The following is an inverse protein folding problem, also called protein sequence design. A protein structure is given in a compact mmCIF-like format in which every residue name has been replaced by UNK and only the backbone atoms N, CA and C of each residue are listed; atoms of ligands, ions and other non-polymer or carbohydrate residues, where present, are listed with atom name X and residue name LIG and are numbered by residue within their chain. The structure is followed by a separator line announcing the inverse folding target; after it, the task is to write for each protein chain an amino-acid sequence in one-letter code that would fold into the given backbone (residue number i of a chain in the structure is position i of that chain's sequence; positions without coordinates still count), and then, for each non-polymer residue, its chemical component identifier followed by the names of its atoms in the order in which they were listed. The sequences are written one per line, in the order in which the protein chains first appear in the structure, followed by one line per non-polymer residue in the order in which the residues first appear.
data_IF_191203804669
#
_entry.id   IF_191203804669
#
_cell.length_a   1.000
_cell.length_b   1.000
_cell.length_c   1.000
_cell.angle_alpha   90.00
_cell.angle_beta   90.00
_cell.angle_gamma   90.00
#
_symmetry.space_group_name_H-M   'P 1'
#
loop_
_entity.id
_entity.type
_entity.pdbx_description
1 polymer ?
#
# COMPACT_ATOMS: atom_id res chain seq x y z
N UNK A 1 35.11 -14.80 4.13
CA UNK A 1 34.11 -14.00 3.12
C UNK A 1 34.46 -12.49 3.58
N UNK A 2 34.71 -12.06 2.92
CA UNK A 2 35.44 -10.45 3.79
C UNK A 2 34.98 -9.42 3.50
N UNK A 3 33.41 -10.11 2.62
CA UNK A 3 32.84 -8.52 2.89
C UNK A 3 31.19 -8.51 3.99
N UNK A 4 31.59 -9.61 4.83
CA UNK A 4 30.14 -9.46 5.08
C UNK A 4 30.08 -8.51 6.60
N UNK A 5 31.23 -8.15 7.30
CA UNK A 5 31.40 -7.02 8.18
C UNK A 5 31.56 -6.05 7.78
N UNK A 6 31.38 -5.81 6.70
CA UNK A 6 31.23 -4.43 5.45
C UNK A 6 29.84 -4.47 4.88
N UNK A 7 29.01 -5.62 5.14
CA UNK A 7 27.73 -5.65 4.33
C UNK A 7 26.92 -5.01 5.14
N UNK A 8 26.18 -3.82 5.12
CA UNK A 8 25.38 -3.08 6.11
C UNK A 8 23.86 -4.16 6.30
N UNK A 9 23.10 -4.79 6.83
CA UNK A 9 21.87 -5.37 7.25
C UNK A 9 20.68 -4.45 7.68
N UNK A 10 19.70 -4.83 6.94
CA UNK A 10 18.29 -4.00 8.15
C UNK A 10 16.98 -4.47 7.67
N UNK A 11 16.41 -4.86 8.74
CA UNK A 11 15.53 -4.78 8.75
C UNK A 11 14.47 -3.75 8.99
N UNK A 12 13.56 -3.54 8.25
CA UNK A 12 12.00 -2.46 8.34
C UNK A 12 11.11 -2.96 8.03
N UNK A 13 10.06 -2.95 9.43
CA UNK A 13 8.84 -3.44 9.51
C UNK A 13 7.68 -1.98 8.87
N UNK A 14 6.45 -2.44 8.73
CA UNK A 14 5.68 -1.42 8.00
C UNK A 14 4.39 -1.45 8.56
N UNK A 15 3.21 -1.24 8.10
CA UNK A 15 1.74 -0.77 8.82
C UNK A 15 1.65 -2.35 9.59
N UNK A 16 1.56 -2.81 9.39
CA UNK A 16 1.06 -4.34 10.40
C UNK A 16 1.89 -4.13 11.93
N UNK A 17 2.89 -3.99 11.79
CA UNK A 17 3.92 -3.43 13.53
C UNK A 17 3.24 -2.49 13.74
N UNK A 18 3.07 -1.02 13.18
CA UNK A 18 2.43 0.19 13.69
C UNK A 18 0.92 0.22 13.87
N UNK A 19 0.24 -0.82 13.47
CA UNK A 19 -0.98 -1.19 13.88
C UNK A 19 -1.31 -1.88 15.67
N UNK A 20 0.07 -2.47 16.06
CA UNK A 20 0.37 -3.21 17.52
C UNK A 20 0.45 -2.41 18.43
N UNK A 21 0.27 -2.54 19.39
CA UNK A 21 0.43 -2.33 21.25
C UNK A 21 1.85 -1.66 20.46
N UNK A 22 2.53 -0.62 21.49
CA UNK A 22 3.82 -0.46 21.32
C UNK A 22 4.83 -1.81 21.97
N UNK A 23 4.60 -2.10 22.98
CA UNK A 23 5.36 -2.72 23.91
C UNK A 23 5.44 -4.29 23.41
N UNK A 24 4.13 -4.52 22.10
CA UNK A 24 4.55 -6.12 21.13
C UNK A 24 5.35 -5.48 20.10
N UNK A 25 5.13 -4.40 19.65
CA UNK A 25 6.06 -4.17 18.65
C UNK A 25 7.57 -4.11 18.86
N UNK A 26 7.67 -3.32 20.15
CA UNK A 26 9.19 -3.33 20.46
C UNK A 26 9.72 -4.48 20.67
N UNK A 27 8.89 -5.27 21.53
CA UNK A 27 9.38 -7.02 21.47
C UNK A 27 9.98 -7.83 20.60
N UNK A 28 8.78 -7.42 19.77
CA UNK A 28 9.33 -8.42 18.31
C UNK A 28 10.68 -7.99 17.97
N UNK A 29 10.95 -6.63 17.93
CA UNK A 29 11.94 -5.52 17.09
C UNK A 29 13.26 -6.19 17.36
N UNK A 30 13.17 -5.91 19.57
CA UNK A 30 14.08 -6.69 20.04
C UNK A 30 14.48 -7.94 19.70
N UNK A 31 13.67 -8.97 19.58
CA UNK A 31 14.07 -10.42 18.78
C UNK A 31 14.90 -10.20 17.47
N UNK A 32 14.57 -9.23 16.69
CA UNK A 32 15.56 -9.06 15.94
C UNK A 32 16.46 -8.55 16.05
N UNK A 33 17.07 -7.52 16.71
CA UNK A 33 18.08 -6.71 16.89
C UNK A 33 19.25 -7.71 17.61
N UNK A 34 18.60 -8.98 18.77
CA UNK A 34 19.36 -10.05 19.19
C UNK A 34 19.99 -10.89 18.17
N UNK A 35 18.72 -11.33 16.85
CA UNK A 35 19.45 -11.93 15.98
C UNK A 35 20.78 -11.42 14.82
N UNK A 36 19.90 -10.09 14.65
CA UNK A 36 21.16 -9.50 14.00
C UNK A 36 22.97 -9.08 14.44
N UNK A 37 22.98 -8.79 15.94
CA UNK A 37 24.17 -9.13 16.61
C UNK A 37 24.87 -10.17 16.51
N UNK A 38 23.82 -11.36 16.38
CA UNK A 38 24.87 -12.64 16.33
C UNK A 38 25.02 -12.93 14.67
N UNK A 39 24.38 -11.89 13.95
CA UNK A 39 24.74 -11.94 12.62
C UNK A 39 26.68 -11.41 12.14
N UNK A 40 26.98 -11.98 10.97
CA UNK A 40 28.59 -11.37 10.65
C UNK A 40 27.88 -10.09 10.07
N UNK A 41 27.05 -9.41 9.68
CA UNK A 41 27.11 -8.10 8.65
C UNK A 41 27.09 -6.88 9.70
N UNK A 42 26.87 -6.17 9.30
CA UNK A 42 27.28 -4.45 9.81
C UNK A 42 25.80 -4.44 10.04
N UNK A 43 25.94 -4.44 11.23
CA UNK A 43 24.60 -4.11 11.90
C UNK A 43 24.79 -2.33 12.67
N UNK A 44 23.66 -1.49 12.46
CA UNK A 44 23.91 -0.32 12.45
C UNK A 44 22.67 -0.21 13.83
N UNK A 45 22.88 1.48 14.61
CA UNK A 45 21.63 1.71 15.28
C UNK A 45 20.06 1.61 14.55
N UNK A 46 20.50 1.99 13.07
CA UNK A 46 19.46 2.18 12.42
C UNK A 46 18.41 1.04 12.05
N UNK A 47 19.20 0.03 12.03
CA UNK A 47 19.50 -1.10 11.22
C UNK A 47 17.69 -2.29 11.65
N UNK A 48 17.18 -2.05 12.70
CA UNK A 48 16.16 -2.45 12.44
C UNK A 48 15.08 -1.50 13.63
N UNK A 49 14.25 -1.19 12.69
CA UNK A 49 13.30 0.05 13.02
C UNK A 49 11.76 -0.27 12.29
N UNK A 50 10.96 0.26 12.75
CA UNK A 50 9.49 0.74 12.15
C UNK A 50 9.85 1.66 11.27
N UNK A 51 9.42 1.35 9.86
CA UNK A 51 9.17 2.37 8.89
C UNK A 51 8.01 3.11 9.43
N UNK A 52 8.41 4.42 9.00
CA UNK A 52 7.40 5.26 8.38
C UNK A 52 6.57 5.09 7.22
N UNK A 53 5.56 5.21 7.17
CA UNK A 53 4.88 5.08 6.26
C UNK A 53 4.88 6.18 4.87
N UNK A 54 5.34 7.38 5.53
CA UNK A 54 5.83 7.86 4.41
C UNK A 54 7.40 7.60 3.50
N UNK A 55 7.91 7.26 4.56
CA UNK A 55 9.15 6.66 4.00
C UNK A 55 9.09 5.16 3.13
N UNK A 56 8.57 4.73 3.57
CA UNK A 56 7.62 3.67 2.57
C UNK A 56 7.36 3.65 1.09
N UNK A 57 6.36 4.50 1.67
CA UNK A 57 6.52 5.35 -0.40
C UNK A 57 7.44 6.25 -1.00
N UNK A 58 8.16 6.94 -0.21
CA UNK A 58 9.60 7.44 -0.90
C UNK A 58 10.71 6.65 -1.32
N UNK A 59 10.59 4.96 -0.69
CA UNK A 59 11.55 4.06 -0.86
C UNK A 59 11.07 3.42 -2.34
N UNK A 60 9.96 3.12 -2.22
CA UNK A 60 8.64 2.55 -2.99
C UNK A 60 9.11 3.65 -4.64
N UNK A 61 8.77 4.69 -4.21
CA UNK A 61 9.10 5.71 -5.78
C UNK A 61 10.02 5.84 -5.61
N UNK A 62 11.68 5.69 -5.52
CA UNK A 62 12.93 5.53 -5.69
C UNK A 62 13.33 4.01 -6.21
N UNK A 63 12.64 3.00 -6.12
CA UNK A 63 13.06 1.51 -6.50
C UNK A 63 12.33 1.74 -7.83
N UNK A 64 11.07 2.07 -7.91
CA UNK A 64 10.70 2.28 -9.47
C UNK A 64 11.37 3.05 -10.41
N UNK A 65 11.74 4.01 -9.79
CA UNK A 65 12.50 5.52 -10.51
C UNK A 65 13.92 5.45 -11.10
N UNK A 66 14.27 4.44 -9.78
CA UNK A 66 15.50 3.58 -10.39
C UNK A 66 15.90 3.08 -11.86
N UNK A 67 14.86 1.69 -11.16
CA UNK A 67 14.89 0.83 -12.01
C UNK A 67 14.53 1.54 -13.97
N UNK A 68 13.40 2.88 -13.26
CA UNK A 68 13.32 2.93 -15.44
C UNK A 68 14.56 4.29 -15.53
N UNK A 69 15.05 4.29 -14.52
CA UNK A 69 16.32 5.31 -15.10
C UNK A 69 15.95 6.99 -14.62
N UNK A 70 14.81 7.29 -14.06
CA UNK A 70 14.36 8.14 -14.18
C UNK A 70 15.36 9.45 -13.16
N UNK A 71 15.70 8.33 -12.21
CA UNK A 71 16.24 9.60 -11.01
C UNK A 71 17.78 10.22 -11.39
N UNK A 72 18.49 9.72 -12.29
CA UNK A 72 19.47 10.77 -12.88
C UNK A 72 19.13 11.88 -13.37
N UNK A 73 17.72 12.25 -14.04
CA UNK A 73 17.10 13.08 -15.01
C UNK A 73 17.19 14.34 -14.25
N UNK A 74 17.58 15.63 -15.17
CA UNK A 74 17.30 16.72 -14.11
C UNK A 74 15.76 17.50 -14.36
N UNK A 75 15.09 16.93 -14.80
CA UNK A 75 13.42 17.31 -14.94
C UNK A 75 12.67 16.19 -13.99
N UNK A 76 11.58 16.47 -13.16
CA UNK A 76 10.81 15.70 -12.61
C UNK A 76 10.10 14.48 -13.03
N UNK A 77 10.43 13.62 -12.89
CA UNK A 77 9.71 12.17 -13.15
C UNK A 77 8.07 12.37 -13.10
N UNK A 78 8.17 11.91 -14.38
CA UNK A 78 6.56 11.31 -14.66
C UNK A 78 6.06 10.14 -13.96
N UNK A 79 6.86 9.68 -13.30
CA UNK A 79 6.15 8.28 -12.56
C UNK A 79 5.99 8.58 -11.48
N UNK A 80 4.70 8.26 -10.80
CA UNK A 80 4.11 7.68 -9.66
C UNK A 80 4.32 6.63 -9.14
N UNK A 81 4.31 6.31 -7.85
CA UNK A 81 3.62 4.78 -7.66
C UNK A 81 2.36 4.68 -6.58
N UNK A 82 1.71 3.23 -6.65
CA UNK A 82 0.71 3.25 -5.47
C UNK A 82 0.82 2.03 -5.05
N UNK A 83 1.09 1.70 -3.24
CA UNK A 83 1.50 0.56 -2.57
C UNK A 83 0.07 0.02 -1.69
N UNK A 84 -0.65 -0.91 -2.00
CA UNK A 84 -1.92 -0.89 -1.11
C UNK A 84 -1.05 -2.24 -0.33
N UNK A 85 -0.80 -2.12 0.66
CA UNK A 85 -0.47 -2.89 1.76
C UNK A 85 -1.90 -3.89 2.42
N UNK A 86 -1.57 -4.09 3.20
CA UNK A 86 -2.54 -4.84 4.38
C UNK A 86 -3.09 -3.86 5.32
N UNK A 87 -2.36 -2.85 6.02
CA UNK A 87 -2.55 -1.90 7.42
C UNK A 87 -2.54 -0.38 6.60
N UNK A 88 -1.93 0.06 5.60
CA UNK A 88 -1.85 0.93 4.97
C UNK A 88 -2.02 1.11 3.43
N UNK A 89 -1.99 2.23 2.89
CA UNK A 89 -1.76 2.21 1.49
C UNK A 89 -0.72 3.46 1.03
N UNK A 90 -0.29 3.79 -0.08
CA UNK A 90 0.68 4.78 0.04
C UNK A 90 0.60 5.27 -1.23
N UNK A 91 0.64 6.65 -1.60
CA UNK A 91 0.82 7.72 -2.90
C UNK A 91 1.99 8.17 -3.00
N UNK A 92 2.72 8.37 -3.93
CA UNK A 92 3.77 8.89 -3.87
C UNK A 92 4.45 9.31 -5.46
N UNK A 93 5.05 10.36 -5.86
CA UNK A 93 5.12 11.00 -7.44
C UNK A 93 5.93 12.27 -6.72
N UNK A 94 6.80 12.69 -7.90
CA UNK A 94 7.31 14.29 -7.85
C UNK A 94 6.14 15.14 -8.87
N UNK A 95 5.46 15.76 -8.01
CA UNK A 95 4.84 17.35 -8.65
C UNK A 95 5.42 17.88 -9.98
N UNK A 96 5.09 18.21 -10.83
CA UNK A 96 5.34 19.27 -11.76
C UNK A 96 4.59 20.57 -11.43
N UNK A 97 3.49 20.75 -11.10
CA UNK A 97 2.52 21.90 -10.99
C UNK A 97 2.67 22.56 -9.79
N UNK A 98 2.76 24.06 -9.88
CA UNK A 98 2.33 24.96 -8.92
C UNK A 98 1.42 24.86 -8.03
N UNK A 99 0.49 24.52 -8.66
CA UNK A 99 -0.85 24.23 -7.97
C UNK A 99 -0.94 22.63 -6.64
N UNK A 100 -0.53 22.03 -7.22
CA UNK A 100 -0.34 20.93 -6.60
C UNK A 100 0.98 20.93 -5.49
N UNK A 101 1.72 21.74 -5.60
CA UNK A 101 3.00 22.35 -4.26
C UNK A 101 1.94 23.55 -3.51
N UNK A 102 1.15 23.64 -4.11
CA UNK A 102 0.48 24.94 -3.43
C UNK A 102 -0.72 24.77 -2.79
N UNK A 103 -1.62 23.75 -2.94
CA UNK A 103 -2.60 23.11 -2.27
C UNK A 103 -2.72 22.14 -1.61
N UNK A 104 -1.55 20.93 -1.86
CA UNK A 104 -1.55 19.73 -1.01
C UNK A 104 -1.25 20.63 0.34
N UNK A 105 -1.15 19.74 1.48
CA UNK A 105 -1.12 19.75 3.23
C UNK A 105 0.59 20.01 2.28
N UNK A 106 1.29 19.84 3.99
CA UNK A 106 2.41 20.76 4.00
C UNK A 106 3.34 19.37 4.35
N UNK A 107 2.84 18.64 4.88
CA UNK A 107 3.39 17.53 5.49
C UNK A 107 3.53 16.00 4.57
N UNK A 108 2.56 16.92 3.19
CA UNK A 108 2.86 15.57 2.06
C UNK A 108 3.58 16.24 1.40
N UNK A 109 4.15 17.41 1.28
CA UNK A 109 5.32 17.60 0.23
C UNK A 109 6.41 17.51 1.19
N UNK A 110 7.70 16.76 0.83
CA UNK A 110 8.99 15.94 1.26
C UNK A 110 10.14 16.71 0.18
N UNK A 111 11.01 16.82 0.85
CA UNK A 111 12.19 16.89 -0.15
C UNK A 111 13.24 16.03 0.26
N UNK A 112 13.97 14.99 -0.30
CA UNK A 112 14.76 13.87 -0.01
C UNK A 112 16.22 14.03 -0.98
N UNK A 113 17.34 13.74 -0.45
CA UNK A 113 18.28 14.12 -0.60
C UNK A 113 19.00 12.67 -1.41
N UNK A 114 19.40 12.17 -2.30
CA UNK A 114 19.91 11.07 -3.09
C UNK A 114 20.47 11.09 -4.08
N UNK A 115 21.60 10.65 -3.83
CA UNK A 115 23.05 10.69 -5.22
C UNK A 115 23.30 12.20 -5.67
N UNK A 116 23.08 12.90 -4.44
CA UNK A 116 23.66 14.71 -4.45
C UNK A 116 22.60 15.57 -5.18
N UNK A 117 21.55 15.13 -5.04
CA UNK A 117 20.01 15.84 -5.84
C UNK A 117 18.93 15.95 -5.09
N UNK A 118 18.43 16.70 -4.60
CA UNK A 118 17.25 17.56 -3.78
C UNK A 118 16.23 16.82 -4.82
N UNK A 119 15.40 15.71 -3.98
CA UNK A 119 14.50 15.83 -5.23
C UNK A 119 13.00 15.82 -4.02
N UNK A 120 11.73 16.29 -4.87
CA UNK A 120 10.66 17.02 -4.24
C UNK A 120 9.94 16.25 -4.12
N UNK A 121 8.85 15.42 -3.50
CA UNK A 121 8.23 14.60 -3.81
C UNK A 121 6.62 15.09 -3.03
N UNK A 122 5.80 14.95 -3.69
CA UNK A 122 4.26 14.48 -2.56
C UNK A 122 3.90 13.18 -2.07
N UNK A 123 3.98 12.47 -1.37
CA UNK A 123 4.32 11.60 -0.38
C UNK A 123 3.30 11.58 0.61
N UNK A 124 2.33 10.32 0.35
CA UNK A 124 1.06 10.22 1.81
C UNK A 124 1.09 8.74 2.13
N UNK A 125 0.92 8.47 3.01
CA UNK A 125 0.92 7.04 3.80
C UNK A 125 -0.66 7.30 4.61
N UNK A 126 -1.63 6.53 3.89
CA UNK A 126 -3.36 6.34 4.81
C UNK A 126 -3.11 5.18 5.44
N UNK A 127 -2.75 5.59 7.08
CA UNK A 127 -2.93 4.40 7.62
C UNK A 127 -4.09 3.71 7.86
N UNK A 128 -4.66 2.80 8.41
CA UNK A 128 -5.63 1.80 8.73
C UNK A 128 -6.68 1.81 7.08
N UNK A 129 -6.09 1.99 5.91
CA UNK A 129 -6.64 2.29 4.97
C UNK A 129 -5.85 1.31 3.87
N UNK A 130 -4.93 0.52 4.60
CA UNK A 130 -4.77 -0.65 3.41
C UNK A 130 -5.98 -2.02 3.34
N UNK A 131 -5.53 -2.99 2.78
CA UNK A 131 -6.53 -3.70 2.18
C UNK A 131 -7.36 -4.47 3.08
N UNK A 132 -6.72 -5.25 4.38
CA UNK A 132 -6.98 -6.15 5.67
C UNK A 132 -7.58 -5.03 6.46
N UNK A 133 -7.37 -3.50 6.73
CA UNK A 133 -7.83 -3.11 7.68
C UNK A 133 -9.29 -2.13 7.31
N UNK A 134 -9.47 -1.83 6.12
CA UNK A 134 -10.31 -0.75 5.22
C UNK A 134 -11.24 -2.32 5.29
N UNK A 135 -11.04 -3.72 4.87
CA UNK A 135 -12.11 -4.65 5.17
C UNK A 135 -13.10 -5.22 6.27
N UNK A 136 -11.50 -4.64 7.48
CA UNK A 136 -12.57 -4.86 9.11
C UNK A 136 -13.25 -3.75 8.66
N UNK A 137 -13.05 -2.42 8.78
CA UNK A 137 -14.10 -1.24 8.91
C UNK A 137 -15.37 -1.62 7.82
N UNK A 138 -15.17 -1.88 6.59
CA UNK A 138 -16.07 -2.53 5.96
C UNK A 138 -17.31 -3.17 6.50
N UNK A 139 -16.68 -4.44 7.12
CA UNK A 139 -17.15 -5.68 8.06
C UNK A 139 -18.13 -5.18 8.64
N UNK A 140 -17.42 -3.67 9.49
CA UNK A 140 -18.32 -3.38 10.75
C UNK A 140 -17.70 -3.44 12.20
N UNK A 141 -16.16 -3.85 11.85
CA UNK A 141 -15.41 -4.54 13.16
C UNK A 141 -13.98 -3.35 13.55
N UNK A 142 -13.64 -2.91 14.68
CA UNK A 142 -12.79 -2.04 14.94
C UNK A 142 -11.38 -2.46 15.28
N UNK A 143 -10.33 -1.95 14.82
CA UNK A 143 -8.72 -2.53 14.86
C UNK A 143 -8.83 -3.20 16.37
N UNK A 144 -7.76 -4.09 16.37
CA UNK A 144 -7.74 -4.35 17.98
C UNK A 144 -8.53 -4.72 19.02
N UNK A 145 -10.17 -4.73 18.27
CA UNK A 145 -11.12 -4.82 19.38
C UNK A 145 -12.08 -6.06 19.06
N UNK A 146 -11.86 -7.38 19.85
CA UNK A 146 -12.33 -8.75 19.70
C UNK A 146 -14.13 -8.14 19.83
N UNK A 147 -15.13 -8.98 19.13
CA UNK A 147 -16.44 -8.97 19.91
C UNK A 147 -16.52 -9.68 20.91
N UNK A 148 -17.74 -8.77 21.39
CA UNK A 148 -18.55 -9.63 22.80
C UNK A 148 -18.74 -11.43 22.07
N UNK A 149 -18.86 -12.08 23.07
CA UNK A 149 -19.85 -13.65 22.87
C UNK A 149 -21.19 -13.09 22.49
N UNK A 150 -21.19 -14.21 20.85
CA UNK A 150 -22.34 -14.65 20.48
C UNK A 150 -22.79 -12.66 19.53
N UNK A 151 -21.78 -12.25 19.49
CA UNK A 151 -21.90 -11.10 17.83
C UNK A 151 -21.09 -11.48 16.71
N UNK A 152 -21.72 -11.12 15.92
CA UNK A 152 -21.42 -11.05 14.18
C UNK A 152 -21.19 -9.84 13.60
N UNK A 153 -20.12 -10.10 13.12
CA UNK A 153 -20.12 -8.59 11.87
C UNK A 153 -21.20 -9.17 10.68
N UNK A 154 -22.16 -7.75 10.19
CA UNK A 154 -22.82 -7.83 9.56
C UNK A 154 -22.71 -6.74 8.19
N UNK A 155 -22.44 -7.41 7.13
CA UNK A 155 -21.79 -6.51 6.12
C UNK A 155 -22.89 -6.59 5.21
N UNK A 156 -23.43 -5.48 4.18
CA UNK A 156 -23.82 -5.24 3.12
C UNK A 156 -22.86 -6.13 1.89
N UNK A 157 -21.23 -5.85 1.94
CA UNK A 157 -20.11 -6.06 0.86
C UNK A 157 -20.08 -7.92 1.19
N UNK A 158 -21.06 -8.87 1.99
CA UNK A 158 -20.86 -9.80 1.68
C UNK A 158 -22.34 -10.42 0.57
N UNK A 159 -22.12 -11.77 0.31
CA UNK A 159 -23.40 -12.38 -0.40
C UNK A 159 -24.50 -12.77 1.18
N UNK A 160 -25.75 -12.82 0.35
CA UNK A 160 -26.41 -12.44 1.94
C UNK A 160 -26.65 -13.84 2.70
N UNK A 161 -26.56 -14.96 1.54
CA UNK A 161 -26.17 -16.45 2.57
C UNK A 161 -24.74 -16.60 2.97
N UNK A 162 -23.80 -15.67 2.45
CA UNK A 162 -22.44 -15.74 3.35
C UNK A 162 -22.59 -16.09 4.57
N UNK A 163 -22.13 -16.74 5.26
CA UNK A 163 -21.73 -17.26 7.08
C UNK A 163 -19.93 -17.96 7.05
N UNK A 164 -19.55 -17.33 7.55
CA UNK A 164 -18.05 -17.91 7.81
C UNK A 164 -17.17 -17.00 8.53
N UNK A 165 -15.95 -17.59 9.22
CA UNK A 165 -14.96 -16.95 9.94
C UNK A 165 -13.91 -16.41 9.39
N UNK A 166 -13.45 -15.02 9.93
CA UNK A 166 -12.17 -14.71 9.01
C UNK A 166 -11.32 -13.85 10.48
N UNK A 167 -9.90 -14.46 10.31
CA UNK A 167 -9.03 -13.70 11.21
C UNK A 167 -8.43 -12.91 10.72
N UNK A 168 -7.70 -11.86 11.33
CA UNK A 168 -6.79 -10.27 11.50
C UNK A 168 -6.38 -10.15 12.84
N UNK A 169 -5.39 -9.70 12.53
CA UNK A 169 -4.64 -9.26 13.47
C UNK A 169 -4.61 -10.34 14.75
N UNK A 170 -4.82 -11.66 14.89
CA UNK A 170 -4.85 -12.56 15.91
C UNK A 170 -6.02 -12.74 16.08
N UNK A 171 -7.14 -12.08 15.59
CA UNK A 171 -8.95 -12.14 16.32
C UNK A 171 -9.88 -12.74 15.11
N UNK A 172 -9.85 -13.59 15.60
CA UNK A 172 -11.25 -14.44 14.76
C UNK A 172 -12.83 -13.78 15.17
N UNK A 173 -13.06 -13.41 13.55
CA UNK A 173 -14.11 -12.37 13.33
C UNK A 173 -15.19 -13.58 12.77
N UNK A 174 -16.56 -13.82 13.62
CA UNK A 174 -17.63 -14.31 12.95
C UNK A 174 -18.65 -13.39 12.04
N UNK A 175 -18.57 -13.79 10.66
CA UNK A 175 -19.07 -12.67 9.43
C UNK A 175 -20.31 -13.38 9.10
N UNK A 176 -21.32 -12.41 8.44
CA UNK A 176 -22.07 -12.75 7.83
C UNK A 176 -22.87 -11.69 6.63
N UNK A 177 -23.58 -12.27 5.59
CA UNK A 177 -24.22 -11.45 4.70
C UNK A 177 -25.63 -10.66 5.16
N UNK A 178 -25.43 -9.22 4.54
CA UNK A 178 -26.57 -8.56 5.25
C UNK A 178 -27.87 -9.22 4.39
N UNK A 179 -29.31 -9.02 4.69
CA UNK A 179 -29.98 -9.38 3.52
C UNK A 179 -30.12 -7.99 2.50
N UNK A 180 -30.63 -8.61 1.15
CA UNK A 180 -30.07 -7.42 0.22
C UNK A 180 -31.68 -6.50 -0.01
N UNK A 181 -31.34 -5.21 0.26
CA UNK A 181 -31.70 -4.38 0.21
C UNK A 181 -31.79 -3.70 -1.36
N UNK A 182 -30.77 -3.95 -1.87
CA UNK A 182 -30.22 -3.21 -2.91
C UNK A 182 -29.44 -4.25 -3.64
N UNK A 183 -29.02 -4.08 -5.12
CA UNK A 183 -27.61 -4.85 -5.84
C UNK A 183 -26.71 -5.20 -4.60
N UNK A 184 -25.75 -6.34 -4.43
CA UNK A 184 -24.50 -6.48 -3.63
C UNK A 184 -23.51 -5.18 -4.00
N UNK A 185 -23.24 -4.66 -5.39
CA UNK A 185 -22.35 -3.51 -5.52
C UNK A 185 -23.09 -2.76 -5.46
N UNK A 186 -24.03 -2.15 -4.97
CA UNK A 186 -24.69 -0.76 -4.76
C UNK A 186 -24.07 -0.63 -3.71
N UNK A 187 -24.72 -1.56 -2.59
CA UNK A 187 -25.18 -1.16 -1.58
C UNK A 187 -23.66 -1.50 -0.46
N UNK A 188 -23.01 -2.25 -1.23
CA UNK A 188 -21.12 -2.51 -0.89
C UNK A 188 -20.62 -1.18 -1.36
N UNK A 189 -20.93 -0.05 -2.07
CA UNK A 189 -19.97 0.90 -2.79
C UNK A 189 -20.81 1.99 -1.71
N UNK A 190 -21.91 1.92 -1.39
CA UNK A 190 -22.02 3.44 -1.07
C UNK A 190 -21.62 3.32 1.08
N UNK A 191 -21.42 2.17 1.28
CA UNK A 191 -20.72 1.71 2.38
C UNK A 191 -19.22 1.94 2.25
N UNK A 192 -18.74 1.70 1.34
CA UNK A 192 -17.56 1.76 1.20
C UNK A 192 -16.88 3.24 1.21
N UNK A 193 -17.71 4.19 0.19
CA UNK A 193 -17.72 5.13 0.12
C UNK A 193 -17.73 6.08 1.47
N UNK A 194 -18.70 6.06 2.45
CA UNK A 194 -19.27 6.02 3.77
C UNK A 194 -17.92 6.17 4.52
N UNK A 195 -17.52 4.88 4.80
CA UNK A 195 -16.21 4.82 5.13
C UNK A 195 -14.60 5.27 4.81
N UNK A 196 -14.40 6.39 3.55
CA UNK A 196 -13.40 7.00 2.82
C UNK A 196 -13.92 7.90 2.63
N UNK A 197 -15.18 9.07 2.70
CA UNK A 197 -15.62 10.06 2.84
C UNK A 197 -14.57 11.23 3.66
N UNK A 198 -14.20 11.94 2.84
CA UNK A 198 -13.23 13.11 3.59
C UNK A 198 -11.71 12.56 4.30
N UNK A 199 -11.09 11.11 3.74
CA UNK A 199 -10.45 10.97 4.43
C UNK A 199 -8.68 10.90 3.65
N UNK A 200 -8.98 11.39 2.35
CA UNK A 200 -8.40 11.23 1.53
C UNK A 200 -8.51 12.79 0.68
N UNK A 201 -6.92 13.09 0.26
CA UNK A 201 -6.31 14.30 -0.27
C UNK A 201 -6.35 13.63 -1.93
N UNK A 202 -7.19 14.87 -2.81
CA UNK A 202 -7.12 14.49 -4.12
C UNK A 202 -6.19 15.67 -4.73
N UNK A 203 -5.05 15.20 -4.90
CA UNK A 203 -4.21 15.96 -5.98
C UNK A 203 -4.21 15.71 -7.50
N UNK A 204 -5.00 17.11 -8.28
CA UNK A 204 -5.62 17.12 -9.50
C UNK A 204 -4.17 16.67 -10.50
N UNK A 205 -2.84 16.64 -10.30
CA UNK A 205 -2.20 15.77 -10.88
C UNK A 205 -1.98 14.88 -11.16
N UNK A 206 -2.60 13.78 -10.56
CA UNK A 206 -2.33 12.36 -10.79
C UNK A 206 -2.82 11.64 -11.93
N UNK A 207 -3.66 12.41 -12.92
CA UNK A 207 -4.31 12.39 -14.24
C UNK A 207 -3.28 12.57 -15.52
N UNK A 208 -2.46 13.49 -14.73
CA UNK A 208 -1.18 13.77 -16.24
C UNK A 208 0.32 13.06 -15.87
N UNK A 209 -0.09 12.05 -15.15
CA UNK A 209 0.96 11.09 -14.56
C UNK A 209 1.08 9.83 -15.02
N UNK A 210 2.40 8.62 -15.45
CA UNK A 210 1.85 7.54 -15.09
C UNK A 210 2.33 6.96 -13.69
N UNK A 211 1.31 6.19 -13.16
CA UNK A 211 1.27 5.06 -12.04
C UNK A 211 1.36 4.06 -12.28
N UNK A 212 2.78 3.22 -11.30
CA UNK A 212 2.50 1.77 -11.16
C UNK A 212 2.53 1.53 -9.86
N UNK A 213 1.19 0.56 -9.75
CA UNK A 213 0.22 0.32 -8.76
C UNK A 213 1.06 -1.25 -8.27
N UNK A 214 1.45 -1.55 -7.25
CA UNK A 214 2.13 -2.77 -6.75
C UNK A 214 1.17 -3.95 -5.62
N UNK A 215 1.47 -4.62 -4.55
CA UNK A 215 0.98 -5.01 -3.65
C UNK A 215 -0.29 -5.53 -4.34
N UNK A 216 -1.65 -5.29 -3.31
CA UNK A 216 -2.73 -5.67 -3.42
C UNK A 216 -3.56 -5.45 -4.55
N UNK A 217 -2.78 -3.72 -5.58
CA UNK A 217 -3.76 -3.39 -6.50
C UNK A 217 -3.45 -4.74 -7.44
N UNK A 218 -2.29 -4.99 -7.29
CA UNK A 218 -1.87 -6.03 -8.17
C UNK A 218 -2.84 -7.66 -7.77
N UNK A 219 -2.99 -8.12 -6.68
CA UNK A 219 -3.10 -9.23 -6.43
C UNK A 219 -4.52 -9.37 -6.61
N UNK A 220 -5.96 -8.33 -6.32
CA UNK A 220 -6.97 -8.10 -6.60
C UNK A 220 -7.02 -8.37 -8.33
N UNK A 221 -6.54 -7.33 -8.58
CA UNK A 221 -6.00 -7.46 -10.11
C UNK A 221 -6.39 -9.31 -11.08
N UNK A 222 -5.08 -9.61 -10.75
CA UNK A 222 -4.97 -11.07 -10.83
C UNK A 222 -5.82 -11.98 -10.40
N UNK A 223 -6.59 -11.62 -9.34
CA UNK A 223 -7.79 -12.59 -8.76
C UNK A 223 -8.95 -12.36 -9.90
N UNK A 224 -9.42 -11.14 -10.20
CA UNK A 224 -9.80 -10.98 -10.87
C UNK A 224 -10.04 -11.36 -12.63
N UNK A 225 -9.19 -11.74 -12.73
CA UNK A 225 -8.29 -11.87 -14.03
C UNK A 225 -8.20 -10.47 -15.21
N UNK A 226 -8.00 -9.34 -14.70
CA UNK A 226 -7.63 -8.49 -15.49
C UNK A 226 -6.56 -8.15 -15.90
N UNK A 227 -5.46 -8.93 -14.79
CA UNK A 227 -4.02 -8.85 -15.81
C UNK A 227 -3.22 -10.28 -15.23
N UNK A 228 -2.10 -10.78 -15.84
CA UNK A 228 -1.34 -11.97 -15.84
C UNK A 228 -0.72 -11.86 -14.85
N UNK A 229 -0.63 -12.98 -13.99
CA UNK A 229 0.15 -13.59 -12.67
C UNK A 229 1.58 -13.06 -12.87
N UNK A 230 1.92 -13.56 -13.97
CA UNK A 230 3.53 -13.60 -14.20
C UNK A 230 4.15 -12.16 -14.68
N UNK A 231 2.99 -11.41 -16.03
CA UNK A 231 3.77 -10.43 -16.20
C UNK A 231 3.09 -9.50 -16.60
N UNK A 232 2.15 -9.06 -14.96
CA UNK A 232 0.81 -7.82 -14.78
C UNK A 232 0.68 -7.74 -16.12
N UNK A 233 0.27 -6.06 -15.88
CA UNK A 233 -0.30 -5.48 -16.92
C UNK A 233 -0.61 -4.21 -17.00
N UNK A 234 -1.28 -3.42 -17.55
CA UNK A 234 -1.69 -2.58 -17.79
C UNK A 234 -3.43 -1.99 -17.58
N UNK A 235 -4.19 -1.50 -17.05
CA UNK A 235 -5.38 -1.19 -17.17
C UNK A 235 -6.13 0.06 -16.71
N UNK A 236 -7.43 0.57 -17.15
CA UNK A 236 -7.76 1.70 -16.70
C UNK A 236 -8.62 1.36 -15.32
N UNK A 237 -9.08 2.79 -14.46
CA UNK A 237 -9.43 2.69 -13.24
C UNK A 237 -10.70 2.07 -14.09
N UNK A 238 -11.81 2.25 -14.49
CA UNK A 238 -12.65 1.40 -14.64
C UNK A 238 -13.00 -0.21 -15.17
N UNK A 239 -11.37 -0.94 -15.48
CA UNK A 239 -11.62 -2.52 -15.50
C UNK A 239 -11.86 -2.78 -14.35
N UNK A 240 -11.40 -2.09 -12.63
CA UNK A 240 -11.92 -2.74 -11.76
C UNK A 240 -13.41 -2.25 -11.53
N UNK A 241 -13.93 -1.14 -11.60
CA UNK A 241 -15.30 -0.84 -11.80
C UNK A 241 -16.31 -2.17 -12.54
N UNK A 242 -15.66 -2.49 -13.44
CA UNK A 242 -16.16 -3.46 -14.29
C UNK A 242 -16.19 -5.05 -13.79
N UNK A 243 -14.90 -5.29 -13.53
CA UNK A 243 -14.56 -6.64 -12.60
C UNK A 243 -15.27 -6.48 -11.67
N UNK A 244 -15.59 -5.85 -10.87
CA UNK A 244 -16.13 -6.03 -9.45
C UNK A 244 -17.58 -5.72 -9.56
N UNK A 245 -18.48 -5.09 -10.87
CA UNK A 245 -19.35 -5.41 -11.15
C UNK A 245 -19.61 -7.00 -11.77
N UNK A 246 -19.14 -7.47 -12.24
CA UNK A 246 -19.48 -8.69 -12.55
C UNK A 246 -19.16 -9.80 -11.15
N UNK A 247 -18.15 -9.41 -10.45
CA UNK A 247 -17.79 -10.52 -9.51
C UNK A 247 -18.96 -10.31 -8.50
N UNK A 248 -19.10 -9.14 -7.98
CA UNK A 248 -20.68 -8.96 -6.73
C UNK A 248 -21.76 -9.90 -7.30
N UNK A 249 -22.44 -9.66 -8.92
CA UNK A 249 -23.25 -10.24 -9.16
C UNK A 249 -22.85 -11.97 -9.57
N UNK A 250 -21.58 -12.70 -9.64
CA UNK A 250 -21.86 -13.96 -9.52
C UNK A 250 -22.08 -14.57 -8.26
N UNK A 251 -21.32 -13.86 -7.35
CA UNK A 251 -21.79 -13.84 -6.11
C UNK A 251 -23.05 -13.69 -5.52
N UNK A 252 -23.84 -13.08 -6.29
CA UNK A 252 -25.29 -12.81 -5.50
C UNK A 252 -26.26 -14.28 -6.19
N UNK A 253 -25.47 -14.98 -6.76
CA UNK A 253 -26.01 -16.15 -7.59
C UNK A 253 -25.50 -17.42 -7.42
N UNK A 254 -24.39 -17.74 -6.56
CA UNK A 254 -23.20 -18.83 -6.78
C UNK A 254 -22.64 -18.69 -5.50
N UNK A 255 -22.40 -19.69 -5.01
CA UNK A 255 -21.31 -19.49 -3.55
C UNK A 255 -19.52 -19.62 -4.00
N UNK A 256 -18.84 -18.78 -3.76
CA UNK A 256 -17.65 -18.19 -4.30
C UNK A 256 -16.72 -19.06 -3.15
N UNK A 257 -15.56 -19.08 -3.48
CA UNK A 257 -14.39 -19.08 -2.60
C UNK A 257 -13.86 -18.19 -2.11
N UNK A 258 -13.80 -16.93 -3.20
CA UNK A 258 -13.19 -15.67 -3.19
C UNK A 258 -14.38 -14.67 -2.63
N UNK A 259 -14.63 -15.02 -1.32
CA UNK A 259 -16.17 -14.27 -0.90
C UNK A 259 -15.80 -12.62 -0.40
N UNK A 260 -14.58 -12.28 -0.31
CA UNK A 260 -14.33 -10.62 -0.86
C UNK A 260 -13.88 -9.95 -1.95
N UNK A 261 -14.11 -10.49 -2.81
CA UNK A 261 -13.05 -10.31 -4.02
C UNK A 261 -14.01 -9.15 -4.45
N UNK A 262 -15.59 -8.85 -4.18
CA UNK A 262 -16.57 -8.00 -5.02
C UNK A 262 -16.18 -6.31 -3.86
N UNK A 263 -16.20 -7.23 -2.64
CA UNK A 263 -15.24 -5.84 -1.89
C UNK A 263 -14.53 -4.94 -1.94
N UNK A 264 -13.11 -5.77 -1.82
CA UNK A 264 -12.08 -5.46 -2.50
C UNK A 264 -11.92 -4.89 -3.75
N UNK A 265 -12.22 -5.30 -4.85
CA UNK A 265 -12.29 -4.36 -6.12
C UNK A 265 -13.14 -2.90 -6.06
N UNK A 266 -14.23 -2.95 -5.17
CA UNK A 266 -15.18 -1.96 -5.33
C UNK A 266 -14.02 -0.95 -4.48
N UNK A 267 -13.01 -1.15 -3.25
CA UNK A 267 -12.82 -0.73 -2.25
C UNK A 267 -11.66 -0.23 -3.13
N UNK A 268 -10.43 -0.68 -3.87
CA UNK A 268 -9.54 -0.44 -4.82
C UNK A 268 -10.11 0.99 -5.77
N UNK A 269 -11.64 0.25 -6.47
CA UNK A 269 -11.86 1.40 -7.54
C UNK A 269 -11.76 2.91 -6.74
N UNK A 270 -13.22 2.69 -5.59
CA UNK A 270 -13.77 3.65 -5.07
C UNK A 270 -12.10 4.77 -4.47
N UNK A 271 -11.03 4.01 -3.81
CA UNK A 271 -10.02 4.46 -3.41
C UNK A 271 -9.05 5.38 -4.40
N UNK A 272 -9.57 4.69 -5.75
CA UNK A 272 -8.08 5.50 -6.00
C UNK A 272 -9.46 6.69 -7.00
N UNK A 273 -10.90 6.89 -6.89
CA UNK A 273 -11.60 7.66 -7.26
C UNK A 273 -10.97 8.95 -6.13
N UNK A 274 -11.35 8.50 -5.24
CA UNK A 274 -10.99 9.37 -3.79
C UNK A 274 -9.84 10.11 -3.81
N UNK A 275 -9.10 9.68 -4.84
CA UNK A 275 -7.49 9.95 -4.79
C UNK A 275 -7.43 10.61 -5.87
N UNK A 276 -8.43 11.14 -6.73
CA UNK A 276 -8.91 12.22 -7.71
C UNK A 276 -8.51 11.40 -9.05
N UNK A 277 -8.09 9.77 -9.22
CA UNK A 277 -8.08 9.16 -10.67
C UNK A 277 -9.40 9.27 -11.30
N UNK A 278 -9.34 9.83 -12.70
CA UNK A 278 -10.23 9.85 -13.14
C UNK A 278 -10.67 7.93 -13.85
N UNK A 279 -11.62 7.85 -14.63
CA UNK A 279 -12.26 6.78 -14.90
C UNK A 279 -11.34 5.96 -16.05
N UNK A 280 -10.54 6.62 -16.80
CA UNK A 280 -9.84 6.26 -18.01
C UNK A 280 -8.70 6.48 -17.48
N UNK A 281 -8.25 6.62 -16.71
CA UNK A 281 -6.92 7.19 -15.91
C UNK A 281 -5.96 5.69 -16.01
N UNK A 282 -4.96 5.75 -16.39
CA UNK A 282 -4.05 4.23 -16.99
C UNK A 282 -3.28 4.05 -15.65
N UNK A 283 -3.21 2.58 -15.06
CA UNK A 283 -2.43 2.02 -13.93
C UNK A 283 -1.60 1.12 -14.96
N UNK A 284 -0.28 0.87 -14.07
CA UNK A 284 0.61 -0.15 -14.84
C UNK A 284 0.60 -1.37 -13.47
N UNK A 285 -0.15 -2.37 -13.14
CA UNK A 285 0.54 -2.89 -12.37
C UNK A 285 1.55 -4.22 -12.78
N UNK A 286 2.43 -3.70 -11.75
CA UNK A 286 3.70 -5.13 -11.77
C UNK A 286 3.91 -5.16 -10.13
N UNK A 287 4.36 -6.76 -10.27
CA UNK A 287 4.53 -7.81 -9.48
C UNK A 287 6.15 -7.57 -9.58
N UNK A 288 6.87 -7.17 -10.57
CA UNK A 288 8.44 -6.79 -11.15
C UNK A 288 8.77 -6.09 -11.94
N UNK A 289 8.87 -4.89 -12.24
CA UNK A 289 9.79 -4.49 -13.27
C UNK A 289 11.15 -4.84 -13.23
N UNK A 290 11.43 -5.19 -15.19
CA UNK A 290 12.71 -5.59 -14.63
C UNK A 290 13.57 -6.32 -14.48
N UNK A 291 12.92 -7.65 -14.16
CA UNK A 291 12.93 -8.74 -13.56
C UNK A 291 13.40 -8.84 -11.53
N UNK A 292 13.61 -6.87 -11.86
CA UNK A 292 13.08 -6.46 -9.95
C UNK A 292 11.87 -6.35 -9.09
N UNK A 293 11.80 -6.71 -7.81
CA UNK A 293 10.76 -6.90 -7.18
C UNK A 293 10.16 -4.98 -7.08
N UNK A 294 8.84 -5.41 -7.30
CA UNK A 294 8.49 -3.52 -7.57
C UNK A 294 7.54 -3.77 -5.92
N UNK A 295 8.98 -3.32 -4.83
CA UNK A 295 8.59 -2.81 -3.48
C UNK A 295 9.06 -1.65 -3.27
N UNK A 296 9.26 -1.07 -2.23
CA UNK A 296 10.01 -0.23 -1.29
C UNK A 296 11.65 -0.45 -0.43
N UNK A 297 11.67 -1.87 -0.80
CA UNK A 297 13.32 -3.02 -0.46
C UNK A 297 14.17 -1.89 -1.41
N UNK A 298 14.30 -1.90 -2.43
CA UNK A 298 15.60 -1.59 -3.09
C UNK A 298 15.59 -0.20 -2.70
N UNK A 299 14.66 0.67 -3.39
CA UNK A 299 14.89 2.04 -2.69
C UNK A 299 15.20 2.43 -1.31
N UNK A 300 14.77 1.41 -0.59
CA UNK A 300 15.63 1.49 0.97
C UNK A 300 16.55 1.53 1.36
N UNK A 301 17.44 0.24 0.02
CA UNK A 301 18.71 -0.35 0.54
C UNK A 301 19.38 1.26 0.04
N UNK A 302 19.31 1.56 -1.63
CA UNK A 302 20.08 2.98 -2.18
C UNK A 302 19.72 3.55 -1.32
N UNK A 303 18.96 4.34 -0.35
CA UNK A 303 18.81 5.56 0.28
C UNK A 303 20.13 5.11 1.72
N UNK A 304 19.62 4.19 2.09
CA UNK A 304 20.29 3.78 3.29
C UNK A 304 22.36 3.80 3.01
N UNK A 305 22.57 3.13 1.69
CA UNK A 305 23.84 3.05 1.16
C UNK A 305 24.13 4.60 1.11
N UNK A 306 23.13 5.46 0.03
CA UNK A 306 24.23 7.12 -0.41
C UNK A 306 24.03 7.44 1.01
N UNK A 307 23.10 7.79 2.08
CA UNK A 307 23.11 8.24 3.41
C UNK A 307 24.29 7.92 4.04
N UNK A 308 24.99 6.08 4.19
CA UNK A 308 25.87 5.83 4.76
C UNK A 308 27.44 6.61 4.07
N UNK A 309 27.51 6.47 2.65
CA UNK A 309 28.55 6.83 2.00
C UNK A 309 28.83 8.26 1.86
N UNK A 310 27.85 9.24 2.31
CA UNK A 310 28.03 10.62 2.83
C UNK A 310 28.51 10.57 3.98
N UNK A 311 28.21 10.08 5.17
CA UNK A 311 28.67 10.19 6.11
C UNK A 311 30.27 9.72 6.60
N UNK A 312 30.71 8.72 5.97
CA UNK A 312 31.51 8.40 5.84
C UNK A 312 33.07 9.05 5.00
N UNK A 313 32.33 10.00 3.89
CA UNK A 313 32.57 11.03 3.48
C UNK A 313 32.96 12.30 4.29
N UNK A 314 32.07 12.85 4.75
CA UNK A 314 32.27 13.80 6.08
C UNK A 314 33.26 13.44 7.12
N UNK A 315 33.47 12.32 7.62
CA UNK A 315 34.24 11.59 8.36
C UNK A 315 35.97 11.85 7.98
N UNK A 316 35.92 11.60 6.80
CA UNK A 316 37.45 11.68 6.12
C UNK A 316 37.83 13.17 5.84
N UNK A 317 36.52 14.09 5.85
CA UNK A 317 37.32 15.48 4.98
C UNK A 317 37.42 16.85 6.34
#
# INVERSE_FOLDING_TARGET
SDFWANTPVALKATAGLRLLPAEKAEGLLDKVKEAFKTSPFLVRDDSVRIMDGTDEGISAWITVNFIKDYLHMSKPSSIGILDLGGGSTQITFSPHSDMTLQTSPIDYITSIQLFNRTKTLYSHSYLGLGLLSARLAILGGVESKPLKNGQELVSACLAPEYKGEWEHAEIVYKIKGQKPEEPLYNSCRARIEKILYKKLHKPEEVNNLLFYAFSYYYNRAVDAGLIDEEKGGTIKLQDYETAAKQVCQRMESSSTEKPFLCMDLIYINVLLEELGFQKDAVIKLARKIDNVEASWALGASLHYVDSFLQTLGTMQA
#
